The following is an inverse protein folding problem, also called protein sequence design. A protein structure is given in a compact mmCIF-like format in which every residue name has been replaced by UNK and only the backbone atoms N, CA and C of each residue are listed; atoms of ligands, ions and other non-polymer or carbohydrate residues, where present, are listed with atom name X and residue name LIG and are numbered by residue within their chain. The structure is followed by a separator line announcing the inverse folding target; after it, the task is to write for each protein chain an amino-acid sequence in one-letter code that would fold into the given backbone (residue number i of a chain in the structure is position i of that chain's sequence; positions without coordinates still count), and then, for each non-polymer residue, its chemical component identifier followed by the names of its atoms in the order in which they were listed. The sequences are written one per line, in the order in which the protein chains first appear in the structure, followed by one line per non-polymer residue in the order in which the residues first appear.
data_IF_912259158874
#
_entry.id   IF_912259158874
#
_cell.length_a   1.000
_cell.length_b   1.000
_cell.length_c   1.000
_cell.angle_alpha   90.00
_cell.angle_beta   90.00
_cell.angle_gamma   90.00
#
_symmetry.space_group_name_H-M   'P 1'
#
loop_
_entity.id
_entity.type
_entity.pdbx_description
1 polymer ?
#
# COMPACT_ATOMS: atom_id res chain seq x y z
N UNK A 1 25.69 20.61 3.91
CA UNK A 1 24.74 21.41 4.27
C UNK A 1 24.05 20.74 3.26
N UNK A 2 23.15 19.54 2.89
CA UNK A 2 22.06 19.05 2.38
C UNK A 2 21.38 20.05 2.53
N UNK A 3 21.05 21.16 1.63
CA UNK A 3 20.06 22.34 1.86
C UNK A 3 18.37 21.47 1.24
N UNK A 4 17.86 20.38 0.81
CA UNK A 4 16.81 19.63 0.35
C UNK A 4 16.60 18.58 1.15
N UNK A 5 16.12 18.11 1.65
CA UNK A 5 15.38 16.70 1.94
C UNK A 5 14.51 16.39 0.89
N UNK A 6 14.99 15.47 -0.09
CA UNK A 6 14.33 15.06 -1.25
C UNK A 6 12.74 14.93 -0.81
N UNK A 7 11.77 15.23 -0.93
CA UNK A 7 10.59 14.92 -0.72
C UNK A 7 9.67 14.09 -1.90
N UNK A 8 9.00 13.55 -1.68
CA UNK A 8 8.12 12.59 -2.26
C UNK A 8 7.53 14.02 -2.87
N UNK A 9 7.12 13.40 -4.50
CA UNK A 9 6.30 14.72 -5.25
C UNK A 9 5.20 14.87 -4.79
N UNK A 10 3.92 14.36 -4.25
CA UNK A 10 2.93 14.64 -3.36
C UNK A 10 3.19 15.13 -2.25
N UNK A 11 4.24 15.10 -1.37
CA UNK A 11 4.44 15.95 0.08
C UNK A 11 4.42 17.31 -0.49
N UNK A 12 5.97 17.44 -1.34
CA UNK A 12 6.08 18.73 -2.03
C UNK A 12 5.09 19.81 -2.35
N UNK A 13 4.05 19.18 -2.86
CA UNK A 13 2.94 19.66 -3.46
C UNK A 13 1.64 20.02 -2.37
N UNK A 14 1.81 18.92 -1.37
CA UNK A 14 0.91 19.63 -0.05
C UNK A 14 1.95 20.93 0.74
N UNK A 15 3.17 20.92 1.07
CA UNK A 15 3.70 21.83 1.29
C UNK A 15 3.26 23.24 0.86
N UNK A 16 3.36 23.25 -0.06
CA UNK A 16 3.21 24.17 -1.05
C UNK A 16 1.97 24.77 -1.45
N UNK A 17 0.94 23.88 -0.90
CA UNK A 17 -0.83 24.09 -0.67
C UNK A 17 -0.84 25.64 0.35
N UNK A 18 0.11 25.44 1.18
CA UNK A 18 -0.16 27.31 2.39
C UNK A 18 -0.14 28.01 1.20
N UNK A 19 1.02 28.22 0.37
CA UNK A 19 1.41 29.20 -0.43
C UNK A 19 0.73 29.63 -1.77
N UNK A 20 0.62 28.69 -2.39
CA UNK A 20 0.04 28.61 -3.88
C UNK A 20 -0.82 27.42 -3.77
N UNK A 21 -2.45 27.52 -3.29
CA UNK A 21 -3.18 26.59 -3.09
C UNK A 21 -3.71 26.04 -4.73
N UNK A 22 -3.84 27.51 -5.28
CA UNK A 22 -4.57 26.91 -6.79
C UNK A 22 -3.37 25.72 -8.05
N UNK A 23 -2.52 26.25 -7.31
CA UNK A 23 -1.03 25.77 -8.38
C UNK A 23 -0.77 23.96 -8.04
N UNK A 24 -1.10 23.94 -6.29
CA UNK A 24 -0.86 22.78 -5.47
C UNK A 24 -2.28 22.00 -5.69
N UNK A 25 -3.28 22.57 -5.83
CA UNK A 25 -4.47 21.85 -6.24
C UNK A 25 -4.18 21.24 -7.55
N UNK A 26 -3.99 21.64 -8.29
CA UNK A 26 -4.13 21.11 -10.10
C UNK A 26 -2.81 20.23 -10.19
N UNK A 27 -1.89 20.29 -9.31
CA UNK A 27 -0.59 19.20 -9.33
C UNK A 27 -1.11 18.01 -8.63
N UNK A 28 -1.71 18.30 -7.53
CA UNK A 28 -2.46 16.78 -6.95
C UNK A 28 -3.73 15.93 -8.01
N UNK A 29 -4.20 17.13 -8.51
CA UNK A 29 -5.14 16.68 -9.16
C UNK A 29 -4.94 15.57 -10.52
N UNK A 30 -3.62 16.33 -10.87
CA UNK A 30 -3.00 16.05 -12.06
C UNK A 30 -2.13 14.02 -11.52
N UNK A 31 -1.46 14.27 -10.25
CA UNK A 31 -0.95 13.11 -9.54
C UNK A 31 -2.23 12.06 -9.27
N UNK A 32 -3.07 12.15 -8.92
CA UNK A 32 -4.02 11.47 -8.21
C UNK A 32 -4.91 9.92 -9.04
N UNK A 33 -4.45 10.48 -10.33
CA UNK A 33 -5.10 9.48 -11.65
C UNK A 33 -4.22 8.25 -11.37
N UNK A 34 -2.86 8.86 -11.17
CA UNK A 34 -1.51 7.95 -11.26
C UNK A 34 -1.26 6.88 -10.18
N UNK A 35 -1.69 7.81 -8.83
CA UNK A 35 -2.13 6.71 -7.48
C UNK A 35 -3.19 5.87 -7.58
N UNK A 36 -4.03 6.12 -7.65
CA UNK A 36 -5.45 5.58 -8.31
C UNK A 36 -5.43 4.11 -8.65
N UNK A 37 -5.02 4.45 -10.25
CA UNK A 37 -4.71 3.69 -11.67
C UNK A 37 -3.83 2.82 -11.15
N UNK A 38 -2.91 3.45 -10.34
CA UNK A 38 -2.16 2.20 -10.16
C UNK A 38 -2.07 1.58 -8.85
N UNK A 39 -2.85 1.16 -7.94
CA UNK A 39 -3.46 0.92 -6.76
C UNK A 39 -4.14 -0.38 -7.24
N UNK A 40 -5.42 0.34 -8.38
CA UNK A 40 -6.37 -0.66 -8.99
C UNK A 40 -5.78 -1.79 -9.83
N UNK A 41 -4.55 -1.16 -10.78
CA UNK A 41 -4.44 -1.95 -11.25
C UNK A 41 -3.29 -3.44 -10.47
N UNK A 42 -2.44 -2.83 -9.66
CA UNK A 42 -2.11 -3.84 -8.25
C UNK A 42 -3.19 -4.44 -7.99
N UNK A 43 -4.60 -4.06 -7.42
CA UNK A 43 -5.48 -4.89 -6.68
C UNK A 43 -6.13 -5.68 -7.56
N UNK A 44 -6.08 -5.24 -9.09
CA UNK A 44 -6.92 -6.44 -10.26
C UNK A 44 -5.42 -7.77 -10.55
N UNK A 45 -4.25 -7.44 -10.60
CA UNK A 45 -2.95 -8.20 -10.66
C UNK A 45 -3.09 -9.23 -9.59
N UNK A 46 -2.99 -8.57 -8.41
CA UNK A 46 -2.56 -9.15 -7.00
C UNK A 46 -3.98 -10.21 -6.86
N UNK A 47 -5.72 -9.92 -7.52
CA UNK A 47 -6.75 -11.07 -7.47
C UNK A 47 -6.24 -12.12 -8.40
N UNK A 48 -5.75 -11.25 -9.29
CA UNK A 48 -5.72 -13.02 -10.46
C UNK A 48 -4.42 -13.54 -10.60
N UNK A 49 -3.28 -13.34 -9.47
CA UNK A 49 -2.49 -14.02 -8.94
C UNK A 49 -3.14 -15.33 -7.68
N UNK A 50 -3.82 -14.68 -6.93
CA UNK A 50 -4.81 -15.28 -6.21
C UNK A 50 -5.33 -16.24 -6.67
N UNK A 51 -6.45 -15.92 -7.60
CA UNK A 51 -7.18 -17.03 -8.34
C UNK A 51 -6.84 -17.88 -9.31
N UNK A 52 -5.45 -17.42 -9.86
CA UNK A 52 -4.90 -18.58 -10.85
C UNK A 52 -3.89 -19.61 -10.05
N UNK A 53 -3.23 -19.34 -8.11
CA UNK A 53 -2.30 -19.71 -7.99
C UNK A 53 -2.69 -20.60 -6.58
N UNK A 54 -3.96 -20.10 -6.22
CA UNK A 54 -4.44 -20.49 -4.82
C UNK A 54 -6.36 -21.25 -4.95
N UNK A 55 -6.37 -22.05 -6.32
CA UNK A 55 -7.74 -22.67 -6.53
C UNK A 55 -8.55 -23.29 -4.89
N UNK A 56 -7.33 -23.54 -3.93
CA UNK A 56 -8.51 -25.11 -3.48
C UNK A 56 -8.30 -23.99 -2.26
N UNK A 57 -8.14 -22.58 -1.72
CA UNK A 57 -8.38 -22.09 -0.52
C UNK A 57 -8.99 -20.33 -0.96
N UNK A 58 -9.94 -20.49 -1.61
CA UNK A 58 -11.03 -18.80 -1.67
C UNK A 58 -11.56 -18.57 -0.62
N UNK A 59 -11.54 -18.95 0.75
CA UNK A 59 -12.32 -18.91 1.98
C UNK A 59 -12.14 -17.07 2.13
N UNK A 60 -10.87 -16.79 2.29
CA UNK A 60 -10.52 -15.52 2.63
C UNK A 60 -10.13 -14.71 1.28
N UNK A 61 -10.28 -14.24 0.66
CA UNK A 61 -9.98 -13.54 -0.63
C UNK A 61 -9.82 -12.05 -0.11
N UNK A 62 -10.37 -11.73 0.81
CA UNK A 62 -10.77 -9.92 1.01
C UNK A 62 -9.31 -9.86 2.07
N UNK A 63 -9.39 -10.47 2.96
CA UNK A 63 -8.31 -10.47 3.95
C UNK A 63 -6.82 -10.64 3.43
N UNK A 64 -6.60 -11.87 2.05
CA UNK A 64 -5.67 -11.85 1.66
C UNK A 64 -4.79 -10.67 0.79
N UNK A 65 -5.72 -10.37 0.07
CA UNK A 65 -5.72 -9.12 -0.49
C UNK A 65 -5.46 -7.68 0.00
N UNK A 66 -6.09 -7.57 1.58
CA UNK A 66 -5.70 -6.74 1.56
C UNK A 66 -4.17 -6.65 2.52
N UNK A 67 -3.98 -8.19 3.08
CA UNK A 67 -2.09 -7.80 3.66
C UNK A 67 -1.47 -8.02 2.13
N UNK A 68 -1.70 -8.35 1.16
CA UNK A 68 -1.01 -8.16 -0.47
C UNK A 68 -0.73 -6.83 -0.83
N UNK A 69 -2.04 -5.82 -0.38
CA UNK A 69 -1.74 -4.00 -0.99
C UNK A 69 -1.18 -3.20 0.40
N UNK A 70 -1.30 -3.79 1.40
CA UNK A 70 -0.66 -3.05 2.68
C UNK A 70 0.57 -2.41 2.35
N UNK A 71 0.41 -1.74 2.22
CA UNK A 71 2.23 -1.03 2.99
C UNK A 71 2.98 -0.86 4.24
N UNK A 72 1.94 -1.55 5.10
CA UNK A 72 2.01 -1.61 6.51
C UNK A 72 3.32 -2.69 6.54
N UNK A 73 4.25 -2.59 7.56
CA UNK A 73 5.46 -3.55 7.34
C UNK A 73 4.85 -4.71 8.57
N UNK A 74 4.85 -5.74 7.87
CA UNK A 74 4.18 -6.78 9.40
C UNK A 74 4.61 -7.03 10.68
N UNK A 75 3.94 -7.35 11.83
CA UNK A 75 4.63 -7.45 13.04
C UNK A 75 4.63 -9.15 13.19
N UNK A 76 5.37 -9.68 12.13
CA UNK A 76 5.94 -10.79 12.81
C UNK A 76 5.95 -11.55 14.01
N UNK A 77 7.24 -10.91 14.73
CA UNK A 77 7.70 -10.83 15.70
C UNK A 77 6.71 -11.24 16.95
N UNK A 78 5.67 -9.94 17.10
CA UNK A 78 4.54 -10.36 17.79
C UNK A 78 3.62 -11.40 17.51
N UNK A 79 3.17 -11.70 16.31
CA UNK A 79 2.38 -13.25 15.60
C UNK A 79 2.88 -13.97 16.33
N UNK A 80 4.41 -14.08 15.96
CA UNK A 80 4.75 -15.44 16.74
C UNK A 80 4.89 -15.43 18.10
N UNK A 81 5.23 -14.70 18.86
CA UNK A 81 5.23 -14.91 20.30
C UNK A 81 3.59 -15.20 20.81
N UNK A 82 2.69 -14.59 20.32
CA UNK A 82 1.29 -14.97 20.60
C UNK A 82 1.09 -16.90 20.18
N UNK A 83 1.77 -17.33 19.34
CA UNK A 83 1.68 -18.65 18.56
C UNK A 83 2.02 -19.77 19.51
N UNK A 84 1.01 -20.47 20.40
CA UNK A 84 1.44 -21.48 20.76
C UNK A 84 2.15 -22.78 19.73
N UNK A 85 3.35 -22.94 20.69
CA UNK A 85 4.16 -23.91 19.88
C UNK A 85 3.47 -25.31 19.78
N UNK A 86 3.23 -26.44 18.87
CA UNK A 86 2.38 -27.83 18.93
C UNK A 86 3.85 -28.53 19.06
N UNK A 87 3.84 -29.36 20.38
CA UNK A 87 4.68 -29.92 20.90
C UNK A 87 4.50 -31.05 20.00
N UNK A 88 5.51 -31.76 18.84
CA UNK A 88 5.77 -33.07 17.87
C UNK A 88 5.28 -34.24 19.38
N UNK A 89 4.46 -35.23 19.52
CA UNK A 89 4.72 -36.93 19.80
C UNK A 89 5.90 -37.25 19.78
#
# INVERSE_FOLDING_TARGET
RKLFAEKELSEFWLCLNTKFPKLSNKAVESLLPFGSSYLCEQGFSTLTEMKSKKRERLQMIDEEMRVCLSKLDPLIDFICSQKQSQCSH
#
